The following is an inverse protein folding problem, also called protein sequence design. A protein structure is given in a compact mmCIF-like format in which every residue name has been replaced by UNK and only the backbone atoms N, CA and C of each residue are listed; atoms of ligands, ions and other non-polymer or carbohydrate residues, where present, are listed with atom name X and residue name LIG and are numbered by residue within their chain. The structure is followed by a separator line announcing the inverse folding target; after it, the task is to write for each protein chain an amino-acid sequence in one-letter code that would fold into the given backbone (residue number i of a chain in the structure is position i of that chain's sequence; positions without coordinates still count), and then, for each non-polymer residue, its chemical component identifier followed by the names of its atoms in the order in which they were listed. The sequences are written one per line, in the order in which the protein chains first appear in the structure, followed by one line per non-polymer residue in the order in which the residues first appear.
data_IF_439758603802
#
_entry.id   IF_439758603802
#
_cell.length_a   1.000
_cell.length_b   1.000
_cell.length_c   1.000
_cell.angle_alpha   90.00
_cell.angle_beta   90.00
_cell.angle_gamma   90.00
#
_symmetry.space_group_name_H-M   'P 1'
#
loop_
_entity.id
_entity.type
_entity.pdbx_description
1 polymer ?
#
# COMPACT_ATOMS: atom_id res chain seq x y z
N UNK A 1 -2.75 10.67 24.25
CA UNK A 1 -4.44 10.65 24.78
C UNK A 1 -5.40 10.14 23.71
N UNK A 2 -5.69 11.48 22.66
CA UNK A 2 -6.48 10.57 21.70
C UNK A 2 -6.27 9.30 20.41
N UNK A 3 -5.27 8.59 20.73
CA UNK A 3 -5.20 7.35 20.04
C UNK A 3 -5.18 6.30 21.05
N UNK A 4 -5.08 6.70 22.61
CA UNK A 4 -5.36 5.49 23.01
C UNK A 4 -7.00 5.84 23.28
N UNK A 5 -7.62 6.75 23.48
CA UNK A 5 -9.17 6.78 23.78
C UNK A 5 -9.55 6.06 22.88
N UNK A 6 -9.44 6.21 21.33
CA UNK A 6 -9.41 5.94 20.44
C UNK A 6 -9.67 4.54 20.73
N UNK A 7 -8.74 4.30 20.57
CA UNK A 7 -8.38 2.07 20.92
C UNK A 7 -9.04 1.69 21.94
N UNK A 8 -9.63 2.21 22.90
CA UNK A 8 -10.35 2.07 24.24
C UNK A 8 -12.03 2.76 23.77
N UNK A 9 -11.97 2.91 22.43
CA UNK A 9 -13.44 2.50 22.46
C UNK A 9 -14.28 4.07 23.02
N UNK A 10 -13.68 5.16 23.64
CA UNK A 10 -14.50 6.36 24.23
C UNK A 10 -14.14 7.39 23.22
N UNK A 11 -14.98 6.98 22.45
CA UNK A 11 -15.39 7.90 21.08
C UNK A 11 -15.63 9.43 21.05
N UNK A 12 -16.46 9.48 21.89
CA UNK A 12 -17.34 10.81 22.61
C UNK A 12 -16.03 11.84 22.93
N UNK A 13 -15.24 10.83 24.28
CA UNK A 13 -14.09 11.72 25.07
C UNK A 13 -13.01 11.94 23.73
N UNK A 14 -12.88 11.57 22.71
CA UNK A 14 -12.17 11.23 21.34
C UNK A 14 -12.23 12.44 20.25
N UNK A 15 -13.76 12.83 20.46
CA UNK A 15 -14.06 14.22 19.81
C UNK A 15 -14.26 15.28 20.37
N UNK A 16 -14.38 15.41 21.65
CA UNK A 16 -13.95 16.61 22.47
C UNK A 16 -12.63 16.62 22.39
N UNK A 17 -11.49 15.70 22.57
CA UNK A 17 -9.87 16.22 22.83
C UNK A 17 -9.33 16.62 21.09
N UNK A 18 -10.19 16.12 20.03
CA UNK A 18 -9.77 16.67 18.84
C UNK A 18 -10.35 18.21 18.82
N UNK A 19 -11.62 17.91 18.96
CA UNK A 19 -12.31 19.45 19.05
C UNK A 19 -11.55 20.56 19.77
N UNK A 20 -11.35 20.22 20.97
CA UNK A 20 -10.47 21.24 21.64
C UNK A 20 -8.81 21.41 20.77
N UNK A 21 -8.37 20.43 20.17
CA UNK A 21 -7.25 20.10 19.64
C UNK A 21 -7.20 21.31 18.40
N UNK A 22 -8.48 21.34 17.76
CA UNK A 22 -8.45 22.30 16.49
C UNK A 22 -8.77 23.43 17.15
N UNK A 23 -9.07 23.86 17.71
CA UNK A 23 -9.28 25.59 18.40
C UNK A 23 -7.74 25.79 19.09
N UNK A 24 -6.80 24.75 20.11
CA UNK A 24 -5.75 24.86 20.64
C UNK A 24 -4.63 25.92 19.55
N UNK A 25 -4.76 24.34 18.53
CA UNK A 25 -3.56 23.88 17.60
C UNK A 25 -3.64 23.45 16.50
N UNK A 26 -4.77 24.00 15.80
CA UNK A 26 -5.18 23.54 14.04
C UNK A 26 -4.18 23.81 13.31
N UNK A 27 -3.91 22.05 13.29
CA UNK A 27 -2.97 21.66 11.63
C UNK A 27 -3.53 20.82 11.20
N UNK A 28 -3.25 20.27 10.20
CA UNK A 28 -3.68 19.19 8.87
C UNK A 28 -4.08 17.98 9.21
N UNK A 29 -2.81 17.62 10.81
CA UNK A 29 -2.64 15.85 11.24
C UNK A 29 -4.03 15.99 11.92
N UNK A 30 -4.42 17.00 12.65
CA UNK A 30 -5.81 17.08 13.68
C UNK A 30 -6.66 17.20 12.99
N UNK A 31 -7.23 17.79 11.84
CA UNK A 31 -8.19 17.69 11.34
C UNK A 31 -8.37 16.58 10.37
N UNK A 32 -7.31 15.81 10.13
CA UNK A 32 -7.02 14.55 9.69
C UNK A 32 -7.53 13.55 10.41
N UNK A 33 -6.94 13.08 11.69
CA UNK A 33 -7.47 12.72 12.60
C UNK A 33 -9.38 12.23 12.78
N UNK A 34 -9.16 13.85 12.87
CA UNK A 34 -11.12 14.23 13.16
C UNK A 34 -11.82 13.52 12.01
N UNK A 35 -11.18 13.88 11.13
CA UNK A 35 -12.20 13.20 10.05
C UNK A 35 -12.04 11.99 9.71
N UNK A 36 -10.73 11.02 10.04
CA UNK A 36 -11.12 9.63 10.58
C UNK A 36 -11.67 8.93 11.50
N UNK A 37 -11.98 9.87 12.09
CA UNK A 37 -13.06 9.18 13.85
C UNK A 37 -14.19 9.67 13.18
N UNK A 38 -14.87 10.83 12.43
CA UNK A 38 -16.04 10.50 11.87
C UNK A 38 -16.34 9.67 10.68
N UNK A 39 -15.17 9.59 9.90
CA UNK A 39 -15.77 8.28 9.10
C UNK A 39 -15.71 7.05 9.35
N UNK A 40 -15.51 6.68 10.71
CA UNK A 40 -15.65 5.05 11.29
C UNK A 40 -16.60 5.06 12.01
N UNK A 41 -17.21 6.34 12.11
CA UNK A 41 -18.39 6.19 12.97
C UNK A 41 -19.53 5.87 11.75
N UNK A 42 -19.29 5.73 10.91
CA UNK A 42 -19.95 6.07 9.00
C UNK A 42 -20.82 7.22 8.77
N UNK A 43 -20.24 8.53 9.62
CA UNK A 43 -20.63 10.02 10.05
C UNK A 43 -19.91 10.31 8.47
N UNK A 44 -19.95 10.48 7.33
CA UNK A 44 -19.13 10.55 5.56
C UNK A 44 -19.46 12.03 5.68
N UNK A 45 -20.85 12.17 5.88
CA UNK A 45 -21.13 14.08 5.48
C UNK A 45 -20.30 14.83 6.93
N UNK A 46 -20.24 14.48 7.62
CA UNK A 46 -19.02 15.81 8.64
C UNK A 46 -17.60 15.27 8.09
N UNK A 47 -17.06 13.96 8.13
CA UNK A 47 -16.06 13.61 7.89
C UNK A 47 -15.43 14.62 6.68
N UNK A 48 -16.66 14.59 5.22
CA UNK A 48 -15.65 15.14 4.15
C UNK A 48 -16.19 17.19 4.46
N UNK A 49 -17.08 17.38 5.36
CA UNK A 49 -16.79 18.92 5.17
C UNK A 49 -15.63 19.06 6.19
N UNK A 50 -15.27 18.53 7.59
CA UNK A 50 -14.17 18.69 7.89
C UNK A 50 -12.77 18.65 6.87
N UNK A 51 -12.66 17.65 5.66
CA UNK A 51 -11.64 17.52 5.17
C UNK A 51 -11.95 18.63 4.32
N UNK A 52 -13.03 19.25 3.38
CA UNK A 52 -13.22 20.33 2.68
C UNK A 52 -12.65 21.82 3.80
N UNK A 53 -12.89 21.48 5.12
CA UNK A 53 -12.50 23.01 5.87
C UNK A 53 -10.97 22.91 6.06
N UNK A 54 -10.43 21.58 6.29
CA UNK A 54 -9.06 21.58 6.07
C UNK A 54 -8.64 21.34 4.91
N UNK A 55 -8.91 21.32 3.68
CA UNK A 55 -8.31 21.95 2.35
C UNK A 55 -8.42 23.74 2.42
N UNK A 56 -9.16 24.17 2.57
CA UNK A 56 -9.26 25.50 3.01
C UNK A 56 -8.20 26.01 3.66
N UNK A 57 -8.12 25.70 4.73
CA UNK A 57 -6.44 25.95 5.31
C UNK A 57 -5.23 25.66 5.33
N UNK A 58 -5.19 24.10 4.70
CA UNK A 58 -3.74 23.55 4.47
C UNK A 58 -4.28 22.78 3.18
N UNK A 59 -4.26 23.82 1.86
CA UNK A 59 -3.98 23.56 0.65
C UNK A 59 -2.88 22.13 0.19
N UNK A 60 -1.82 22.44 0.77
CA UNK A 60 -0.55 21.64 0.26
C UNK A 60 -0.43 20.46 1.05
N UNK A 61 -1.31 19.49 2.13
CA UNK A 61 -1.87 18.67 2.82
C UNK A 61 -2.37 17.51 1.72
N UNK A 62 -1.50 17.03 1.31
CA UNK A 62 -1.57 15.40 0.08
C UNK A 62 -3.21 14.37 0.83
N UNK A 63 -3.03 14.16 2.42
CA UNK A 63 -3.75 13.57 2.72
C UNK A 63 -5.37 13.56 3.03
N UNK A 64 -5.26 14.59 3.06
CA UNK A 64 -7.24 15.64 2.93
C UNK A 64 -7.63 14.96 1.74
N UNK A 65 -7.01 15.05 0.02
CA UNK A 65 -7.57 14.77 -0.91
C UNK A 65 -7.53 13.21 -1.19
N UNK A 66 -6.63 12.37 -0.96
CA UNK A 66 -6.58 10.98 -0.70
C UNK A 66 -7.50 10.22 0.17
N UNK A 67 -8.04 10.92 1.77
CA UNK A 67 -9.02 10.48 2.33
C UNK A 67 -10.53 10.97 1.72
N UNK A 68 -10.59 12.26 1.37
CA UNK A 68 -11.81 12.77 0.26
C UNK A 68 -12.41 11.98 -0.86
N UNK A 69 -11.40 11.44 -1.46
CA UNK A 69 -11.14 10.87 -2.68
C UNK A 69 -11.77 9.53 -2.60
N UNK A 70 -10.95 8.46 -1.26
CA UNK A 70 -11.35 7.51 -0.63
C UNK A 70 -12.54 7.29 -0.46
N UNK A 71 -12.89 8.31 0.72
CA UNK A 71 -14.47 8.17 1.18
C UNK A 71 -15.98 8.23 0.22
N UNK A 72 -15.28 8.92 -0.87
CA UNK A 72 -16.26 8.89 -2.25
C UNK A 72 -16.39 8.10 -2.95
N UNK A 73 -15.18 6.71 -3.23
CA UNK A 73 -15.46 6.04 -3.72
C UNK A 73 -15.46 4.46 -3.06
N UNK A 74 -14.74 4.20 -2.07
CA UNK A 74 -15.21 3.19 -1.16
C UNK A 74 -16.66 3.25 -0.33
N UNK A 75 -16.90 4.10 -0.11
CA UNK A 75 -17.66 4.38 1.51
C UNK A 75 -18.88 5.02 1.29
N UNK A 76 -18.97 5.58 -0.05
CA UNK A 76 -20.00 6.13 -0.44
C UNK A 76 -20.97 5.14 -1.59
N UNK A 77 -22.42 5.09 -1.57
CA UNK A 77 -23.04 4.12 -3.06
C UNK A 77 -22.41 4.68 -4.42
N UNK A 78 -22.02 3.78 -5.23
CA UNK A 78 -21.07 4.15 -6.52
C UNK A 78 -22.02 4.46 -7.07
N UNK A 79 -22.62 6.02 -7.29
CA UNK A 79 -23.28 6.62 -8.54
C UNK A 79 -22.35 7.52 -9.16
N UNK A 80 -22.95 7.49 -10.13
CA UNK A 80 -22.00 8.84 -11.33
C UNK A 80 -21.87 10.12 -10.63
N UNK A 81 -22.57 10.76 -10.18
CA UNK A 81 -21.90 11.97 -8.58
C UNK A 81 -21.36 11.63 -7.96
N UNK A 82 -21.01 10.87 -6.96
CA UNK A 82 -19.88 10.30 -6.09
C UNK A 82 -18.77 9.95 -6.53
N UNK A 83 -18.67 9.65 -7.41
CA UNK A 83 -17.31 9.23 -8.83
C UNK A 83 -17.07 10.78 -9.05
N UNK A 84 -18.04 10.93 -9.48
CA UNK A 84 -17.52 12.78 -10.22
C UNK A 84 -16.57 13.54 -8.95
N UNK A 85 -17.33 13.38 -7.70
CA UNK A 85 -17.09 13.76 -6.40
C UNK A 85 -15.45 13.16 -5.91
N UNK A 86 -15.32 12.12 -6.23
CA UNK A 86 -14.04 11.45 -5.67
C UNK A 86 -12.91 11.86 -7.10
N UNK A 87 -13.11 11.64 -8.43
CA UNK A 87 -12.84 12.65 -9.12
C UNK A 87 -11.71 14.35 -9.37
N UNK A 88 -12.97 15.14 -8.73
CA UNK A 88 -12.64 16.08 -8.22
C UNK A 88 -11.47 16.46 -7.73
N UNK A 89 -11.97 15.80 -5.90
CA UNK A 89 -10.73 15.50 -4.95
C UNK A 89 -9.46 15.48 -5.75
N UNK A 90 -9.18 13.41 -6.32
CA UNK A 90 -7.89 13.92 -6.49
C UNK A 90 -7.42 14.57 -7.58
N UNK A 91 -8.24 15.32 -8.78
CA UNK A 91 -7.75 16.32 -9.53
C UNK A 91 -6.65 17.58 -8.57
N UNK A 92 -7.70 17.56 -7.67
CA UNK A 92 -7.81 19.33 -7.42
C UNK A 92 -6.16 18.72 -6.34
N UNK A 93 -6.28 17.20 -5.92
CA UNK A 93 -4.95 17.00 -4.84
C UNK A 93 -3.56 16.56 -6.00
N UNK A 94 -4.28 16.47 -7.33
CA UNK A 94 -3.05 16.38 -8.59
C UNK A 94 -1.99 18.20 -8.38
N UNK A 95 -3.40 19.00 -8.24
CA UNK A 95 -3.15 20.13 -8.74
C UNK A 95 -2.06 20.84 -7.74
N UNK A 96 -2.36 20.47 -6.22
CA UNK A 96 -2.13 21.23 -4.92
C UNK A 96 -0.57 20.38 -5.10
N UNK A 97 -0.29 18.89 -4.76
CA UNK A 97 0.27 17.96 -4.32
C UNK A 97 0.69 17.11 -5.77
N UNK A 98 1.56 17.42 -7.32
CA UNK A 98 1.92 17.04 -7.92
C UNK A 98 2.89 16.20 -7.75
N UNK A 99 3.48 16.14 -6.50
CA UNK A 99 4.91 15.60 -6.51
C UNK A 99 4.83 14.21 -5.53
N UNK A 100 3.54 13.79 -5.00
CA UNK A 100 2.99 13.11 -4.31
C UNK A 100 2.24 11.59 -5.00
N UNK A 101 3.02 10.75 -5.49
CA UNK A 101 3.01 9.68 -5.95
C UNK A 101 1.40 9.11 -5.61
N UNK A 102 1.55 8.14 -4.65
CA UNK A 102 -0.13 7.56 -3.90
C UNK A 102 -1.06 8.32 -4.13
N UNK A 103 -1.27 10.08 -4.73
CA UNK A 103 -2.73 10.54 -4.93
C UNK A 103 -2.53 10.21 -6.90
N UNK A 104 -1.76 10.11 -7.61
CA UNK A 104 -1.87 9.73 -8.95
C UNK A 104 -2.14 8.13 -8.93
N UNK A 105 -1.86 6.91 -8.08
CA UNK A 105 -1.68 6.03 -7.77
C UNK A 105 -3.21 5.89 -7.28
N UNK A 106 -4.17 6.50 -6.48
CA UNK A 106 -5.03 6.47 -6.04
C UNK A 106 -6.22 6.74 -7.53
N UNK A 107 -5.88 8.05 -7.90
CA UNK A 107 -6.34 8.69 -9.50
C UNK A 107 -6.43 7.43 -10.21
N UNK A 108 -5.59 6.93 -10.59
CA UNK A 108 -5.56 5.72 -11.64
C UNK A 108 -6.17 4.01 -11.60
N UNK A 109 -6.19 4.13 -10.24
CA UNK A 109 -7.09 3.00 -9.55
C UNK A 109 -8.34 3.35 -9.83
N UNK A 110 -9.09 4.88 -9.38
CA UNK A 110 -10.94 4.77 -9.56
C UNK A 110 -10.86 5.25 -10.79
N UNK A 111 -9.71 5.37 -11.91
CA UNK A 111 -10.73 5.60 -13.45
C UNK A 111 -10.25 3.98 -14.05
N UNK A 112 -9.80 3.38 -13.07
CA UNK A 112 -9.31 1.54 -13.65
C UNK A 112 -11.16 1.13 -13.05
N UNK A 113 -11.09 1.61 -11.78
CA UNK A 113 -12.60 1.00 -11.36
C UNK A 113 -13.95 1.11 -11.65
N UNK A 114 -13.96 2.41 -12.78
CA UNK A 114 -15.01 3.11 -13.68
C UNK A 114 -14.42 2.88 -15.28
N UNK A 115 -14.22 1.63 -15.03
CA UNK A 115 -13.84 1.08 -16.58
C UNK A 115 -13.16 1.98 -17.55
N UNK A 116 -12.78 3.24 -17.45
CA UNK A 116 -11.92 4.06 -18.12
C UNK A 116 -10.16 3.84 -17.94
N UNK A 117 -9.88 2.94 -18.63
CA UNK A 117 -8.59 2.62 -18.75
C UNK A 117 -7.49 3.43 -19.61
N UNK A 118 -8.34 3.49 -20.72
CA UNK A 118 -7.25 4.60 -21.06
C UNK A 118 -6.83 5.84 -20.79
N UNK A 119 -8.09 6.21 -19.76
CA UNK A 119 -7.48 7.44 -18.79
C UNK A 119 -6.68 7.20 -17.70
N UNK A 120 -7.03 5.84 -17.42
CA UNK A 120 -5.93 5.88 -16.34
C UNK A 120 -4.33 5.53 -16.47
N UNK A 121 -4.26 5.12 -18.02
CA UNK A 121 -2.64 5.02 -18.63
C UNK A 121 -2.20 6.42 -19.02
N UNK A 122 -3.12 7.11 -19.28
CA UNK A 122 -2.63 8.81 -19.28
C UNK A 122 -2.26 9.62 -18.76
N UNK A 123 -3.14 9.46 -16.99
CA UNK A 123 -2.88 9.66 -15.56
C UNK A 123 -1.50 9.53 -14.81
N UNK A 124 -1.31 7.99 -15.65
CA UNK A 124 0.24 7.33 -15.00
C UNK A 124 1.09 7.68 -15.58
N UNK A 125 0.90 7.43 -16.97
CA UNK A 125 1.83 8.78 -18.18
C UNK A 125 2.68 10.17 -17.74
N UNK A 126 1.32 11.12 -17.62
CA UNK A 126 1.55 12.15 -17.13
C UNK A 126 2.30 12.18 -15.48
N UNK A 127 1.90 11.46 -14.46
CA UNK A 127 2.73 10.67 -13.36
C UNK A 127 3.90 10.46 -13.59
N UNK A 128 4.24 9.66 -14.52
CA UNK A 128 5.60 9.38 -14.86
C UNK A 128 6.42 10.83 -15.19
N UNK A 129 6.53 11.55 -16.20
CA UNK A 129 6.84 12.34 -16.60
C UNK A 129 7.00 13.53 -15.55
N UNK A 130 5.86 13.86 -14.86
CA UNK A 130 6.41 14.75 -13.38
C UNK A 130 7.57 14.19 -12.32
N UNK A 131 7.38 12.97 -11.88
CA UNK A 131 7.84 12.42 -11.30
C UNK A 131 8.61 10.76 -11.87
N UNK A 132 10.09 10.76 -12.71
CA UNK A 132 10.52 10.00 -13.34
C UNK A 132 10.78 9.10 -12.52
N UNK A 133 11.93 9.69 -11.36
CA UNK A 133 12.37 8.91 -10.44
C UNK A 133 11.40 7.67 -9.44
N UNK A 134 9.94 7.96 -9.73
CA UNK A 134 9.62 7.43 -8.65
C UNK A 134 9.37 5.91 -9.00
N UNK A 135 9.62 4.70 -8.77
CA UNK A 135 9.61 3.40 -8.63
C UNK A 135 7.69 3.19 -8.13
N UNK A 136 7.34 3.75 -7.52
CA UNK A 136 5.52 3.14 -7.12
C UNK A 136 5.09 3.52 -8.70
N UNK A 137 5.51 4.50 -9.09
CA UNK A 137 4.41 5.04 -10.23
C UNK A 137 4.67 4.00 -11.34
N UNK A 138 6.06 3.45 -11.42
CA UNK A 138 6.28 2.62 -12.56
C UNK A 138 5.90 1.52 -11.94
N UNK A 139 5.88 0.88 -11.23
CA UNK A 139 4.88 -0.16 -10.57
C UNK A 139 3.86 -0.67 -10.98
N UNK A 140 3.00 0.68 -10.68
CA UNK A 140 1.41 1.07 -10.74
C UNK A 140 0.91 0.44 -12.20
N UNK A 141 1.71 1.33 -13.28
CA UNK A 141 1.92 1.29 -14.54
C UNK A 141 2.18 -0.29 -14.99
N UNK A 142 2.88 -1.04 -14.41
CA UNK A 142 3.52 -2.25 -15.17
C UNK A 142 2.33 -3.21 -14.73
N UNK A 143 1.70 -2.60 -13.49
CA UNK A 143 0.82 -3.33 -12.84
C UNK A 143 -0.42 -3.57 -13.63
N UNK A 144 -1.02 -2.24 -13.78
CA UNK A 144 -2.18 -1.83 -14.88
C UNK A 144 -2.16 -2.50 -16.06
N UNK A 145 -1.27 -2.58 -16.78
CA UNK A 145 -1.06 -3.48 -18.06
C UNK A 145 -1.44 -4.88 -18.01
N UNK A 146 -0.98 -5.63 -16.60
CA UNK A 146 -0.98 -7.12 -16.36
C UNK A 146 -1.97 -6.93 -16.17
N UNK A 147 -2.55 -5.96 -15.37
CA UNK A 147 -4.40 -6.36 -14.93
C UNK A 147 -5.29 -6.24 -16.46
N UNK A 148 -4.95 -5.28 -17.21
CA UNK A 148 -5.42 -5.52 -18.92
C UNK A 148 -5.22 -6.78 -19.70
N UNK A 149 -4.01 -7.95 -19.97
CA UNK A 149 -3.87 -9.15 -20.40
C UNK A 149 -2.26 -8.45 -21.13
N UNK A 150 -2.16 -7.23 -21.32
CA UNK A 150 -1.16 -6.43 -22.09
C UNK A 150 0.29 -6.83 -21.30
N UNK A 151 0.24 -8.08 -21.53
CA UNK A 151 2.20 -8.65 -21.08
C UNK A 151 2.79 -8.02 -21.78
N UNK A 152 3.19 -8.11 -22.81
CA UNK A 152 3.92 -7.25 -23.84
C UNK A 152 4.47 -5.78 -23.36
N UNK A 153 3.46 -5.03 -23.10
CA UNK A 153 3.51 -3.17 -22.39
C UNK A 153 3.97 -3.50 -21.46
N UNK A 154 3.81 -4.42 -20.51
CA UNK A 154 3.87 -4.83 -18.85
C UNK A 154 5.42 -4.63 -19.14
N UNK A 155 5.65 -5.91 -19.72
CA UNK A 155 7.46 -6.01 -19.85
C UNK A 155 8.16 -4.93 -20.78
N UNK A 156 7.56 -3.65 -22.03
CA UNK A 156 8.66 -3.10 -22.01
C UNK A 156 8.42 -1.52 -21.28
N UNK A 157 7.52 -1.62 -20.48
CA UNK A 157 7.27 -1.00 -19.19
C UNK A 157 8.29 -0.96 -17.92
N UNK A 158 8.27 -2.35 -18.15
CA UNK A 158 9.19 -2.86 -16.95
C UNK A 158 10.51 -2.53 -16.88
N UNK A 159 10.92 -2.69 -18.62
CA UNK A 159 12.69 -2.64 -18.81
C UNK A 159 12.95 -1.12 -18.87
N UNK A 160 11.45 -0.30 -19.01
CA UNK A 160 11.95 1.27 -19.40
C UNK A 160 12.00 1.76 -17.87
N UNK A 161 11.69 1.45 -17.00
CA UNK A 161 10.88 1.59 -15.00
C UNK A 161 12.90 0.89 -14.90
N UNK A 162 13.37 -0.04 -14.85
CA UNK A 162 14.70 -0.39 -14.37
C UNK A 162 15.28 0.26 -15.21
N UNK A 163 15.47 0.83 -16.25
CA UNK A 163 16.95 1.97 -16.75
C UNK A 163 16.49 3.30 -15.78
N UNK A 164 15.52 3.61 -15.81
CA UNK A 164 15.35 4.86 -15.04
C UNK A 164 15.35 4.80 -13.44
N UNK A 165 15.06 3.30 -13.11
CA UNK A 165 15.73 3.35 -11.60
C UNK A 165 16.07 1.76 -11.26
N UNK A 166 17.44 1.74 -12.06
CA UNK A 166 18.05 0.59 -11.80
C UNK A 166 17.95 -0.06 -10.40
N UNK A 167 18.02 0.70 -9.13
CA UNK A 167 18.44 0.09 -7.75
C UNK A 167 17.38 -0.18 -6.79
N UNK A 168 15.82 0.19 -7.79
CA UNK A 168 14.80 -0.21 -7.06
C UNK A 168 14.24 -1.38 -7.06
N UNK A 169 14.11 -1.83 -5.43
CA UNK A 169 14.24 -2.87 -4.89
C UNK A 169 12.56 -3.88 -5.54
N UNK A 170 11.62 -2.30 -5.15
CA UNK A 170 10.54 -3.01 -6.17
C UNK A 170 10.45 -3.68 -7.12
N UNK A 171 11.15 -2.72 -8.28
CA UNK A 171 10.53 -3.03 -9.38
C UNK A 171 11.48 -4.59 -9.54
N UNK A 172 12.36 -4.86 -9.25
CA UNK A 172 13.64 -5.82 -9.43
C UNK A 172 12.64 -6.53 -9.05
N UNK A 173 11.96 -6.77 -7.68
CA UNK A 173 10.83 -8.32 -7.20
C UNK A 173 9.66 -8.18 -8.29
N UNK A 174 9.36 -7.22 -8.66
CA UNK A 174 8.50 -7.36 -9.70
C UNK A 174 8.58 -8.48 -10.71
N UNK A 175 9.94 -7.64 -11.39
CA UNK A 175 10.91 -8.81 -12.54
C UNK A 175 11.31 -9.88 -12.32
N UNK A 176 11.11 -10.30 -10.76
CA UNK A 176 11.56 -11.42 -10.95
C UNK A 176 10.54 -12.38 -10.79
N UNK A 177 9.73 -11.92 -10.28
CA UNK A 177 7.81 -12.50 -10.04
C UNK A 177 7.26 -12.92 -11.01
N UNK A 178 7.71 -12.07 -12.25
CA UNK A 178 6.91 -12.07 -13.34
C UNK A 178 7.39 -12.64 -15.09
N UNK A 179 8.74 -13.13 -14.47
CA UNK A 179 9.72 -14.22 -15.34
C UNK A 179 9.26 -15.00 -15.74
N UNK A 180 9.08 -15.33 -16.78
CA UNK A 180 9.18 -17.08 -17.24
C UNK A 180 10.35 -17.77 -15.87
N UNK A 181 9.73 -18.95 -15.67
CA UNK A 181 10.34 -19.90 -14.27
C UNK A 181 11.67 -20.23 -15.12
N UNK A 182 12.41 -20.24 -16.32
CA UNK A 182 13.46 -20.61 -16.90
C UNK A 182 14.44 -19.54 -16.39
N UNK A 183 13.69 -17.98 -16.47
CA UNK A 183 14.62 -16.96 -16.48
C UNK A 183 14.76 -16.35 -15.06
N UNK A 184 13.61 -16.75 -14.72
CA UNK A 184 13.41 -16.20 -12.61
C UNK A 184 15.13 -16.25 -12.16
N UNK A 185 16.12 -17.47 -12.16
CA UNK A 185 17.50 -17.51 -11.56
C UNK A 185 18.02 -16.19 -11.99
N UNK A 186 17.92 -16.48 -12.92
CA UNK A 186 19.17 -15.59 -13.44
C UNK A 186 18.47 -14.47 -13.27
N UNK A 187 17.71 -12.98 -13.39
CA UNK A 187 17.03 -12.15 -12.92
C UNK A 187 17.16 -11.79 -11.21
N UNK A 188 16.70 -13.39 -10.88
CA UNK A 188 17.41 -13.43 -9.13
C UNK A 188 18.62 -12.70 -8.80
N UNK A 189 19.49 -13.26 -9.17
CA UNK A 189 21.02 -13.35 -9.24
C UNK A 189 21.64 -12.13 -9.38
N UNK A 190 21.22 -10.89 -10.76
CA UNK A 190 21.42 -9.99 -11.43
C UNK A 190 20.56 -8.90 -10.26
N UNK A 191 19.34 -9.39 -9.61
CA UNK A 191 18.35 -8.10 -8.94
C UNK A 191 19.32 -8.06 -7.44
N UNK A 192 20.01 -9.44 -6.59
CA UNK A 192 20.61 -9.49 -5.54
C UNK A 192 22.25 -8.38 -5.81
N UNK A 193 22.85 -8.56 -6.68
CA UNK A 193 24.30 -7.86 -7.56
C UNK A 193 23.90 -6.44 -7.42
N UNK A 194 22.29 -6.12 -7.67
CA UNK A 194 21.95 -4.59 -8.23
C UNK A 194 21.32 -3.80 -6.55
N UNK A 195 20.81 -5.15 -5.93
CA UNK A 195 19.81 -4.38 -4.53
C UNK A 195 20.32 -5.50 -3.65
N UNK A 196 21.16 -5.92 -2.78
CA UNK A 196 21.97 -6.91 -1.89
C UNK A 196 21.31 -7.02 -0.59
N UNK A 197 20.37 -5.69 -0.26
CA UNK A 197 20.09 -5.33 1.42
C UNK A 197 18.89 -4.99 1.42
N UNK A 198 18.13 -5.27 -0.19
CA UNK A 198 16.46 -4.54 -0.18
C UNK A 198 15.71 -5.89 0.30
N UNK A 199 14.66 -5.34 0.96
CA UNK A 199 13.71 -6.69 1.74
C UNK A 199 12.84 -6.75 0.73
N UNK A 200 12.24 -6.53 -0.64
CA UNK A 200 11.50 -6.57 -1.77
C UNK A 200 11.94 -7.75 -2.84
N UNK A 201 13.88 -7.56 -3.04
CA UNK A 201 14.50 -8.43 -4.20
C UNK A 201 14.27 -9.95 -2.92
N UNK A 202 14.84 -9.51 -1.83
CA UNK A 202 15.12 -10.44 -0.95
C UNK A 202 14.21 -11.61 -0.42
N UNK A 203 12.78 -10.81 -0.35
CA UNK A 203 11.45 -11.49 -0.39
C UNK A 203 11.19 -12.00 -1.64
N UNK A 204 11.10 -12.19 -3.18
CA UNK A 204 10.89 -12.35 -4.23
C UNK A 204 11.95 -13.69 -4.10
N UNK A 205 13.06 -13.60 -4.15
CA UNK A 205 14.00 -14.57 -4.06
C UNK A 205 13.84 -15.90 -2.89
N UNK A 206 13.37 -15.46 -1.92
CA UNK A 206 12.91 -16.50 -0.95
C UNK A 206 11.22 -17.32 -1.19
N UNK A 207 10.40 -16.27 -1.81
CA UNK A 207 9.74 -17.42 -2.58
C UNK A 207 9.54 -18.07 -3.60
N UNK A 208 10.76 -17.23 -4.81
CA UNK A 208 11.52 -18.59 -5.51
C UNK A 208 12.01 -19.54 -5.33
N UNK A 209 12.71 -19.65 -4.27
CA UNK A 209 13.08 -20.93 -3.84
C UNK A 209 11.88 -21.69 -3.04
N UNK A 210 11.27 -20.82 -2.62
CA UNK A 210 9.59 -21.81 -1.94
C UNK A 210 8.98 -22.31 -3.19
N UNK A 211 8.73 -21.24 -4.25
CA UNK A 211 7.87 -22.27 -5.10
C UNK A 211 9.30 -23.83 -6.54
N UNK A 212 10.16 -23.39 -5.88
CA UNK A 212 11.41 -24.53 -6.53
C UNK A 212 11.03 -25.51 -5.57
N UNK A 213 10.36 -25.47 -3.96
CA UNK A 213 10.08 -26.92 -3.41
C UNK A 213 11.32 -26.73 -2.24
N UNK A 214 12.59 -25.84 -2.51
CA UNK A 214 13.78 -25.91 -1.63
C UNK A 214 13.48 -24.76 0.03
N UNK A 215 12.98 -25.64 0.98
CA UNK A 215 11.97 -25.21 1.68
C UNK A 215 13.26 -24.90 2.90
N UNK A 216 14.46 -25.87 3.41
CA UNK A 216 15.54 -24.97 4.04
C UNK A 216 16.28 -23.38 3.57
N UNK A 217 16.10 -23.71 2.02
CA UNK A 217 17.07 -22.13 1.60
C UNK A 217 15.73 -21.00 1.87
N UNK A 218 14.59 -21.48 1.37
CA UNK A 218 14.09 -20.32 1.25
C UNK A 218 13.62 -20.16 2.76
N UNK A 219 13.28 -20.24 3.82
CA UNK A 219 13.54 -20.21 5.11
C UNK A 219 15.01 -19.32 5.76
N UNK A 220 15.85 -19.85 5.38
CA UNK A 220 17.19 -18.65 5.10
C UNK A 220 16.48 -17.47 4.69
N UNK A 221 16.56 -17.56 3.70
CA UNK A 221 16.01 -16.19 2.45
C UNK A 221 15.00 -15.13 3.50
N UNK A 222 14.13 -16.09 3.69
CA UNK A 222 12.84 -15.39 5.09
C UNK A 222 13.32 -14.67 5.90
N UNK A 223 14.25 -15.47 6.53
CA UNK A 223 14.59 -14.94 7.93
C UNK A 223 15.86 -14.07 7.76
N UNK A 224 16.56 -13.71 6.22
CA UNK A 224 17.37 -12.82 6.12
C UNK A 224 16.30 -11.51 6.17
N UNK A 225 15.51 -12.06 5.35
CA UNK A 225 14.26 -10.88 4.68
C UNK A 225 13.88 -9.90 5.98
N UNK A 226 13.48 -10.59 7.10
CA UNK A 226 13.46 -10.13 8.09
C UNK A 226 13.98 -9.24 9.06
N UNK A 227 15.19 -10.04 8.81
CA UNK A 227 16.42 -9.01 9.52
C UNK A 227 17.01 -7.78 9.52
N UNK A 228 16.85 -7.82 8.01
CA UNK A 228 17.71 -6.34 7.02
C UNK A 228 16.58 -5.09 7.52
N UNK A 229 14.90 -5.96 7.11
CA UNK A 229 14.06 -4.36 7.87
C UNK A 229 13.03 -5.41 8.64
N UNK A 230 13.00 -5.36 9.81
CA UNK A 230 11.57 -5.79 10.09
C UNK A 230 10.67 -4.69 10.34
N UNK A 231 10.47 -3.45 10.05
CA UNK A 231 8.95 -2.58 9.99
C UNK A 231 8.62 -2.99 8.65
N UNK A 232 8.74 -3.92 7.43
CA UNK A 232 8.62 -4.25 6.23
C UNK A 232 7.57 -5.87 6.75
N UNK A 233 6.27 -5.34 6.88
CA UNK A 233 5.08 -6.11 7.48
C UNK A 233 4.82 -6.98 5.75
N UNK A 234 4.50 -6.86 4.76
CA UNK A 234 4.64 -7.53 3.67
C UNK A 234 5.48 -8.92 3.61
N UNK A 235 6.74 -8.75 4.22
CA UNK A 235 7.89 -9.81 4.08
C UNK A 235 7.27 -10.71 5.23
N UNK A 236 7.27 -10.39 6.65
CA UNK A 236 6.09 -11.16 7.13
C UNK A 236 5.16 -12.22 7.10
N UNK A 237 4.64 -11.07 6.51
CA UNK A 237 3.28 -11.84 6.34
C UNK A 237 3.57 -12.77 4.89
N UNK A 238 4.43 -12.56 4.06
CA UNK A 238 4.88 -13.94 3.01
C UNK A 238 5.96 -14.99 3.76
N UNK A 239 6.83 -14.99 4.90
CA UNK A 239 6.93 -15.80 5.44
C UNK A 239 6.15 -16.84 6.32
N UNK A 240 4.73 -15.72 7.02
CA UNK A 240 4.27 -16.52 7.43
C UNK A 240 3.35 -17.46 6.53
N UNK A 241 3.03 -16.80 5.35
CA UNK A 241 2.06 -17.74 4.58
C UNK A 241 2.81 -19.02 3.77
N UNK A 242 4.64 -19.17 3.97
CA UNK A 242 5.39 -20.04 3.42
C UNK A 242 5.10 -20.78 4.62
N UNK A 243 5.28 -20.50 5.75
CA UNK A 243 5.14 -21.11 7.26
C UNK A 243 4.14 -21.83 7.54
N UNK A 244 2.96 -21.56 6.41
CA UNK A 244 1.45 -22.13 6.05
C UNK A 244 1.80 -23.22 5.83
N UNK A 245 2.42 -23.23 4.58
CA UNK A 245 2.12 -23.72 3.80
C UNK A 245 3.53 -25.12 3.75
N UNK A 246 4.53 -25.10 4.56
CA UNK A 246 5.85 -25.78 3.98
C UNK A 246 6.27 -25.93 5.86
N UNK A 247 6.11 -25.18 7.08
CA UNK A 247 6.25 -25.06 8.22
C UNK A 247 5.45 -26.23 9.21
N UNK A 248 5.98 -26.02 10.60
CA UNK A 248 5.76 -26.81 11.57
C UNK A 248 5.07 -25.86 12.45
N UNK A 249 3.83 -26.18 13.19
CA UNK A 249 2.55 -25.21 13.81
C UNK A 249 3.71 -24.50 14.78
N UNK A 250 5.34 -24.73 15.78
CA UNK A 250 5.72 -24.19 16.29
C UNK A 250 6.81 -22.97 15.44
N UNK A 251 7.28 -23.16 14.08
CA UNK A 251 7.54 -22.11 13.40
C UNK A 251 6.72 -21.27 13.35
N UNK A 252 5.43 -21.20 12.86
CA UNK A 252 4.22 -20.48 12.38
C UNK A 252 4.37 -19.82 14.09
N UNK A 253 3.84 -19.97 14.97
CA UNK A 253 3.79 -19.25 16.05
C UNK A 253 5.02 -18.13 16.08
N UNK A 254 6.18 -18.83 15.68
CA UNK A 254 7.67 -18.05 16.22
C UNK A 254 7.85 -16.79 15.23
N UNK A 255 7.26 -16.88 14.03
CA UNK A 255 7.36 -16.12 12.95
C UNK A 255 6.09 -14.93 13.38
N UNK A 256 5.02 -15.16 14.21
CA UNK A 256 3.82 -15.11 14.84
C UNK A 256 4.58 -14.07 15.79
N UNK A 257 5.19 -14.35 17.06
CA UNK A 257 5.79 -13.82 18.29
C UNK A 257 6.78 -12.35 17.79
N UNK A 258 7.64 -12.70 16.25
CA UNK A 258 8.62 -11.96 16.28
C UNK A 258 7.91 -10.86 15.32
N UNK A 259 6.98 -11.15 14.40
CA UNK A 259 6.01 -9.84 14.05
C UNK A 259 5.69 -8.72 15.07
N UNK A 260 5.29 -9.88 15.72
CA UNK A 260 4.58 -8.63 16.81
C UNK A 260 5.13 -7.81 17.28
N UNK A 261 6.58 -8.91 18.20
CA UNK A 261 7.66 -7.60 18.68
C UNK A 261 8.57 -6.61 17.33
N UNK A 262 8.45 -7.14 16.31
CA UNK A 262 9.19 -6.21 15.26
C UNK A 262 7.87 -4.60 15.17
N UNK A 263 6.68 -5.11 15.49
CA UNK A 263 5.26 -4.23 15.21
C UNK A 263 5.76 -3.67 13.53
N UNK A 264 5.51 -4.05 12.13
CA UNK A 264 5.43 -3.60 11.28
C UNK A 264 4.33 -2.77 10.90
N UNK A 265 4.75 -1.52 10.14
CA UNK A 265 4.07 -0.46 9.90
C UNK A 265 3.95 -0.38 8.30
N UNK A 266 5.05 -0.78 7.61
CA UNK A 266 5.15 -0.76 6.06
C UNK A 266 4.94 -2.16 5.41
N UNK A 267 4.75 -1.52 4.11
CA UNK A 267 4.39 -2.77 2.93
C UNK A 267 3.15 -2.31 2.31
N UNK A 268 2.79 -2.42 1.13
CA UNK A 268 1.69 -2.52 0.63
C UNK A 268 0.50 -3.12 0.75
N UNK A 269 0.57 -4.34 0.79
CA UNK A 269 -0.63 -5.09 0.94
C UNK A 269 -0.56 -5.11 2.57
N UNK A 270 0.39 -5.40 3.48
CA UNK A 270 0.32 -4.97 4.68
C UNK A 270 -0.44 -3.32 5.36
N UNK A 271 -0.28 -2.76 4.68
CA UNK A 271 -0.92 -1.33 4.64
C UNK A 271 -2.40 -0.73 4.45
N UNK A 272 -2.26 -1.73 3.04
CA UNK A 272 -3.68 -1.71 2.54
C UNK A 272 -4.96 -2.58 3.62
N UNK A 273 -4.37 -4.06 3.80
CA UNK A 273 -5.01 -4.40 4.52
C UNK A 273 -5.31 -3.65 6.00
N UNK A 274 -4.08 -3.40 7.07
CA UNK A 274 -4.65 -3.17 8.12
C UNK A 274 -5.34 -1.91 8.08
N UNK A 275 -5.28 -0.74 7.06
CA UNK A 275 -6.09 0.67 7.10
C UNK A 275 -7.59 -0.09 6.30
N UNK A 276 -7.92 -0.93 6.54
CA UNK A 276 -9.06 -1.21 5.84
C UNK A 276 -9.69 -1.28 6.74
N UNK A 277 -11.27 -0.51 6.81
CA UNK A 277 -11.93 0.11 7.75
C UNK A 277 -12.54 -1.02 8.74
N UNK A 278 -12.98 -2.14 8.12
CA UNK A 278 -12.81 -3.67 8.59
C UNK A 278 -12.13 -4.21 9.12
N UNK A 279 -10.92 -3.90 9.28
CA UNK A 279 -9.69 -4.30 9.65
C UNK A 279 -9.58 -3.59 11.31
N UNK A 280 -9.93 -2.30 11.19
CA UNK A 280 -9.33 -1.28 12.44
C UNK A 280 -9.74 -2.40 13.49
N UNK A 281 -8.64 -1.95 14.16
CA UNK A 281 -9.55 -2.44 16.09
C UNK A 281 -8.64 -4.24 16.14
N UNK A 282 -8.70 -4.58 15.09
CA UNK A 282 -7.83 -6.34 14.72
C UNK A 282 -6.46 -6.05 15.59
N UNK A 283 -6.19 -6.98 16.18
CA UNK A 283 -4.73 -6.85 16.14
C UNK A 283 -3.98 -7.25 15.54
N UNK A 284 -2.55 -7.00 15.84
CA UNK A 284 -1.09 -7.72 15.12
C UNK A 284 -0.95 -9.10 14.15
N UNK A 285 -1.63 -9.60 15.18
CA UNK A 285 -1.54 -11.12 14.98
C UNK A 285 -2.57 -11.86 13.90
N UNK A 286 -3.73 -11.00 14.45
CA UNK A 286 -5.42 -11.21 13.31
C UNK A 286 -4.82 -10.21 12.23
N UNK A 287 -3.80 -9.25 12.01
CA UNK A 287 -3.40 -8.33 10.49
C UNK A 287 -2.55 -9.75 10.11
N UNK A 288 -1.81 -9.73 10.46
CA UNK A 288 -0.62 -11.05 9.71
C UNK A 288 -1.31 -12.08 9.11
N UNK A 289 -2.58 -12.54 9.88
CA UNK A 289 -2.89 -13.70 9.40
C UNK A 289 -3.87 -12.80 7.77
N UNK A 290 -4.55 -11.96 7.92
CA UNK A 290 -5.37 -11.51 6.81
C UNK A 290 -4.68 -11.07 5.86
N UNK A 291 -3.24 -10.36 6.22
CA UNK A 291 -2.37 -10.11 5.37
C UNK A 291 -1.68 -11.37 4.73
N UNK A 292 -1.66 -12.91 5.25
CA UNK A 292 -0.99 -13.93 4.59
C UNK A 292 -1.55 -14.14 4.00
N UNK A 293 -3.60 -14.14 3.94
CA UNK A 293 -4.37 -14.64 2.99
C UNK A 293 -4.67 -13.86 2.13
N UNK A 294 -4.85 -12.54 2.15
CA UNK A 294 -4.80 -11.48 0.82
C UNK A 294 -3.47 -11.61 -0.22
N UNK A 295 -2.12 -12.11 0.29
CA UNK A 295 -1.52 -12.17 -0.47
C UNK A 295 -1.49 -13.32 -1.29
N UNK A 296 -1.80 -14.55 -0.97
CA UNK A 296 -1.98 -16.01 -1.21
C UNK A 296 -3.47 -15.55 -2.18
N UNK A 297 -4.12 -14.93 -2.19
CA UNK A 297 -5.57 -14.54 -3.33
C UNK A 297 -4.92 -13.77 -4.14
N UNK A 298 -3.82 -12.97 -4.34
CA UNK A 298 -3.24 -12.52 -5.49
C UNK A 298 -1.81 -13.19 -6.46
N UNK A 299 -1.95 -14.14 -5.96
CA UNK A 299 -0.96 -15.33 -6.82
C UNK A 299 -1.95 -15.81 -8.14
#
# INVERSE_FOLDING_TARGET
ASKLEWESGEIERARVLLSRARERAPSGQVYMKSALLEREQGKLSEALDLIEAGIKTYPTFSKFYMMGGQICSSDLPKSKRTLDRARSFFERGIQACPSNSVIWILASRLEETSKQETKARSLLEVARLKNPKNEALWLEAVRLERRHDNERTADTLLARALQECPKSGMLLAENIRTAPRSVQKARSADAIKQAPEDPHVITAVAQLFASEGKIEKARKWFNRAVQLNSDFGDAWARYYAFEISAGTAQQQKDVENRCIAAAPKHGEVWASTLKAMENRGKTLSEGLVLVAAAINRQR
#
